data_IF_663043024750
#
_entry.id   IF_663043024750
#
_cell.length_a   1.000
_cell.length_b   1.000
_cell.length_c   1.000
_cell.angle_alpha   90.00
_cell.angle_beta   90.00
_cell.angle_gamma   90.00
#
_symmetry.space_group_name_H-M   'P 1'
#
loop_
_entity.id
_entity.type
_entity.pdbx_description
1 polymer ?
#
# COMPACT_ATOMS: atom_id res chain seq x y z
N UNK A 1 -8.16 -39.75 25.08
CA UNK A 1 -8.07 -38.59 23.71
C UNK A 1 -6.73 -38.26 23.64
N UNK A 2 -5.77 -38.62 22.79
CA UNK A 2 -5.04 -37.80 22.42
C UNK A 2 -5.17 -36.93 21.24
N UNK A 3 -5.08 -35.84 22.64
CA UNK A 3 -5.54 -33.87 21.66
C UNK A 3 -4.23 -33.93 20.45
N UNK A 4 -4.18 -34.74 19.28
CA UNK A 4 -3.49 -34.21 18.13
C UNK A 4 -2.47 -32.95 18.35
N UNK A 5 -1.79 -31.79 19.17
CA UNK A 5 -1.42 -30.49 19.39
C UNK A 5 -0.34 -30.46 17.86
N UNK A 6 -1.22 -30.04 17.06
CA UNK A 6 -0.14 -29.40 15.70
C UNK A 6 0.82 -28.65 16.17
N UNK A 7 1.89 -27.96 16.41
CA UNK A 7 2.63 -27.76 16.66
C UNK A 7 3.07 -25.98 15.77
N UNK A 8 2.44 -25.02 15.60
CA UNK A 8 2.87 -24.01 14.27
C UNK A 8 4.05 -24.09 14.31
N UNK A 9 4.89 -23.39 13.20
CA UNK A 9 6.51 -23.19 13.29
C UNK A 9 6.82 -21.92 13.44
N UNK A 10 5.96 -21.19 14.22
CA UNK A 10 6.68 -19.70 14.70
C UNK A 10 7.10 -20.15 16.03
N UNK A 11 6.06 -21.04 16.86
CA UNK A 11 6.14 -21.44 18.59
C UNK A 11 7.39 -22.01 18.55
N UNK A 12 7.73 -22.81 17.35
CA UNK A 12 8.95 -23.88 17.55
C UNK A 12 10.37 -22.32 16.45
N UNK A 13 10.59 -21.60 16.11
CA UNK A 13 11.30 -20.71 15.37
C UNK A 13 12.11 -19.81 16.02
N UNK A 14 13.68 -19.70 16.00
CA UNK A 14 14.47 -18.91 16.66
C UNK A 14 14.38 -17.92 16.17
N UNK A 15 13.66 -16.20 16.88
CA UNK A 15 13.62 -15.08 16.10
C UNK A 15 15.16 -14.39 15.90
N UNK A 16 15.97 -15.09 15.76
CA UNK A 16 17.81 -14.61 15.39
C UNK A 16 18.06 -15.02 14.09
N UNK A 17 17.98 -16.51 14.28
CA UNK A 17 18.76 -17.62 13.02
C UNK A 17 16.95 -17.90 11.83
N UNK A 18 16.01 -17.35 12.36
CA UNK A 18 14.90 -18.10 12.04
C UNK A 18 14.42 -19.71 11.37
N UNK A 19 15.36 -20.14 12.26
CA UNK A 19 15.43 -21.87 12.17
C UNK A 19 14.57 -22.74 13.63
N UNK A 20 14.06 -23.83 13.32
CA UNK A 20 14.28 -24.59 14.82
C UNK A 20 14.96 -24.60 16.02
N UNK A 21 14.35 -23.88 17.43
CA UNK A 21 15.44 -23.91 18.16
C UNK A 21 16.21 -24.95 18.57
N UNK A 22 17.98 -24.74 18.25
CA UNK A 22 18.75 -25.25 18.62
C UNK A 22 19.31 -25.03 20.04
N UNK A 23 19.11 -25.77 21.03
CA UNK A 23 19.38 -25.68 22.33
C UNK A 23 18.68 -23.93 23.01
N UNK A 24 17.10 -24.06 23.25
CA UNK A 24 16.76 -22.80 23.43
C UNK A 24 16.72 -22.35 24.89
N UNK A 25 17.61 -21.21 24.72
CA UNK A 25 18.08 -20.56 26.25
C UNK A 25 16.73 -19.52 26.60
N UNK A 26 16.44 -19.26 27.96
CA UNK A 26 15.56 -18.19 28.35
C UNK A 26 16.21 -17.08 29.04
N UNK A 27 16.29 -15.98 28.20
CA UNK A 27 16.75 -14.70 29.00
C UNK A 27 15.74 -14.09 29.84
N UNK A 28 16.30 -13.60 30.74
CA UNK A 28 15.40 -12.41 31.75
C UNK A 28 14.96 -11.71 31.36
N UNK A 29 14.73 -11.25 30.02
CA UNK A 29 13.72 -10.44 29.42
C UNK A 29 12.82 -11.54 29.01
N UNK A 30 12.55 -12.55 29.28
CA UNK A 30 11.78 -13.64 28.38
C UNK A 30 11.71 -14.14 27.54
N UNK A 31 12.63 -13.48 26.00
CA UNK A 31 12.67 -14.22 25.27
C UNK A 31 13.71 -15.27 25.02
N UNK A 32 13.00 -16.29 24.44
CA UNK A 32 14.02 -17.51 24.45
C UNK A 32 14.89 -17.49 23.11
N UNK A 33 15.80 -17.74 22.41
CA UNK A 33 17.55 -17.56 21.55
C UNK A 33 18.14 -19.00 21.15
N UNK A 34 18.22 -19.39 20.36
CA UNK A 34 19.75 -20.44 20.43
C UNK A 34 20.48 -20.48 21.09
N UNK A 35 21.13 -21.39 21.38
CA UNK A 35 22.50 -21.11 22.50
C UNK A 35 23.10 -20.56 21.46
N UNK A 36 23.10 -21.17 20.55
CA UNK A 36 24.86 -20.32 19.33
C UNK A 36 24.52 -18.71 18.99
N UNK A 37 23.38 -18.27 19.26
CA UNK A 37 22.60 -16.95 18.33
C UNK A 37 22.84 -16.47 19.32
N UNK A 38 22.84 -16.80 20.82
CA UNK A 38 22.95 -15.94 21.91
C UNK A 38 24.66 -15.78 21.91
N UNK A 39 25.42 -16.84 22.20
CA UNK A 39 26.81 -16.56 21.86
C UNK A 39 27.51 -15.83 21.05
N UNK A 40 27.07 -16.26 19.83
CA UNK A 40 27.67 -15.23 18.53
C UNK A 40 27.20 -13.60 19.03
N UNK A 41 26.21 -13.31 19.31
CA UNK A 41 25.72 -12.14 19.98
C UNK A 41 26.53 -11.77 20.98
N UNK A 42 27.06 -12.53 22.35
CA UNK A 42 27.51 -11.90 23.25
C UNK A 42 29.12 -12.00 23.13
N UNK A 43 29.90 -12.60 21.93
CA UNK A 43 31.11 -12.15 21.40
C UNK A 43 31.41 -10.96 20.76
N UNK A 44 30.67 -9.73 21.09
CA UNK A 44 30.79 -8.48 20.40
C UNK A 44 30.75 -8.03 21.74
N UNK A 45 30.93 -8.45 23.18
CA UNK A 45 31.45 -7.34 24.14
C UNK A 45 30.05 -6.64 24.81
N UNK A 46 28.61 -7.05 24.34
CA UNK A 46 27.46 -6.50 24.42
C UNK A 46 27.09 -7.62 25.44
N UNK A 47 26.54 -7.67 26.55
CA UNK A 47 25.59 -9.48 27.17
C UNK A 47 24.32 -8.76 27.02
N UNK A 48 23.56 -8.04 25.84
CA UNK A 48 22.44 -8.03 25.77
C UNK A 48 21.35 -9.54 25.31
N UNK A 49 20.07 -8.42 24.76
CA UNK A 49 19.09 -9.91 24.36
C UNK A 49 19.45 -9.59 22.80
N UNK A 50 19.45 -10.79 22.17
CA UNK A 50 19.71 -10.51 20.52
C UNK A 50 18.37 -10.15 20.14
N UNK A 51 17.20 -10.54 20.88
CA UNK A 51 16.15 -9.69 20.59
C UNK A 51 15.17 -8.76 20.51
N UNK A 52 15.29 -8.24 21.95
CA UNK A 52 15.01 -6.83 22.29
C UNK A 52 16.16 -5.95 22.91
N UNK A 53 17.19 -6.29 22.87
CA UNK A 53 18.18 -5.88 23.35
C UNK A 53 18.51 -5.35 24.74
N UNK A 54 17.73 -5.80 25.51
CA UNK A 54 17.70 -5.16 27.04
C UNK A 54 19.03 -6.40 27.72
N UNK A 55 19.56 -5.67 28.80
CA UNK A 55 20.66 -5.68 28.96
C UNK A 55 20.64 -6.94 29.66
N UNK A 56 21.42 -8.30 29.85
CA UNK A 56 21.36 -9.53 30.83
C UNK A 56 21.91 -8.83 31.94
N UNK A 57 21.79 -9.30 32.88
CA UNK A 57 22.76 -9.15 34.58
C UNK A 57 24.14 -10.40 33.93
N UNK A 58 25.21 -9.91 34.60
CA UNK A 58 26.30 -10.47 34.31
C UNK A 58 26.22 -11.82 35.78
N UNK A 59 26.81 -12.59 35.83
CA UNK A 59 26.87 -13.50 36.75
C UNK A 59 26.69 -15.37 36.28
N UNK A 60 25.34 -15.56 35.61
CA UNK A 60 24.81 -17.27 35.39
C UNK A 60 24.47 -16.96 33.74
N UNK A 61 25.39 -18.24 32.75
CA UNK A 61 24.50 -18.67 32.19
C UNK A 61 22.78 -18.82 32.02
N UNK A 62 22.58 -18.42 31.09
CA UNK A 62 20.97 -18.04 30.85
C UNK A 62 20.02 -19.71 30.74
N UNK A 63 19.24 -20.28 31.64
CA UNK A 63 19.03 -21.57 31.42
C UNK A 63 18.38 -22.26 30.17
N UNK A 64 18.62 -23.11 30.02
CA UNK A 64 17.75 -24.05 29.12
C UNK A 64 16.32 -24.07 29.25
N UNK A 65 15.33 -23.41 28.11
CA UNK A 65 14.11 -23.98 27.85
C UNK A 65 13.45 -24.72 27.43
N UNK A 66 13.77 -26.23 28.62
CA UNK A 66 13.22 -27.37 28.57
C UNK A 66 12.29 -27.47 27.83
N UNK A 67 11.14 -26.53 28.39
CA UNK A 67 9.48 -26.85 27.36
C UNK A 67 9.72 -26.55 26.00
N UNK A 68 10.34 -25.71 26.14
CA UNK A 68 10.47 -25.05 24.29
C UNK A 68 11.77 -26.45 23.69
N UNK A 69 12.45 -27.20 24.26
CA UNK A 69 12.91 -28.18 23.70
C UNK A 69 12.23 -28.74 23.49
N UNK A 70 11.32 -29.43 24.61
CA UNK A 70 10.69 -30.12 24.25
C UNK A 70 9.46 -30.41 23.45
N UNK A 71 9.16 -29.23 22.90
CA UNK A 71 8.39 -28.47 21.43
C UNK A 71 8.96 -29.13 20.38
N UNK A 72 10.23 -28.38 20.30
CA UNK A 72 11.17 -28.26 19.10
C UNK A 72 11.46 -30.03 18.92
N UNK A 73 11.36 -30.78 19.69
CA UNK A 73 11.52 -32.86 19.84
C UNK A 73 10.31 -33.11 19.35
N UNK A 74 9.49 -32.58 19.97
CA UNK A 74 8.16 -33.32 19.39
C UNK A 74 7.77 -32.67 17.47
N UNK A 75 8.16 -31.28 17.83
CA UNK A 75 8.08 -30.98 15.82
C UNK A 75 8.80 -31.89 15.14
N UNK A 76 9.93 -32.24 15.52
CA UNK A 76 11.00 -32.98 15.09
C UNK A 76 10.32 -34.43 14.88
N UNK A 77 10.10 -35.67 15.49
CA UNK A 77 9.37 -36.80 15.77
C UNK A 77 8.01 -36.68 14.83
N UNK A 78 7.36 -35.67 15.03
CA UNK A 78 6.11 -35.65 14.07
C UNK A 78 6.31 -35.25 12.30
N UNK A 79 7.67 -35.19 12.05
CA UNK A 79 7.85 -35.21 11.03
C UNK A 79 8.75 -36.62 9.93
N UNK A 80 9.47 -37.48 11.54
CA UNK A 80 9.67 -38.55 10.72
C UNK A 80 8.36 -39.57 10.32
N UNK A 81 7.07 -39.14 11.45
CA UNK A 81 6.28 -40.26 11.05
C UNK A 81 5.21 -39.91 10.02
N UNK A 82 5.35 -38.63 9.31
CA UNK A 82 4.79 -38.30 7.96
C UNK A 82 5.09 -38.68 6.84
N UNK A 83 4.32 -39.72 6.40
CA UNK A 83 4.60 -40.32 4.88
C UNK A 83 4.40 -39.47 3.42
N UNK A 84 5.38 -38.27 3.41
CA UNK A 84 5.07 -37.60 2.59
C UNK A 84 6.46 -38.30 1.31
N UNK A 85 6.30 -38.46 -0.03
CA UNK A 85 7.59 -39.00 -0.89
C UNK A 85 8.76 -38.73 -0.27
N UNK A 86 9.43 -40.03 -0.11
CA UNK A 86 11.14 -39.46 0.37
C UNK A 86 12.14 -39.03 -0.76
N UNK A 87 12.10 -37.94 -0.89
CA UNK A 87 13.05 -37.13 -1.85
C UNK A 87 14.41 -37.88 -1.13
N UNK A 88 15.23 -38.24 -1.39
CA UNK A 88 16.55 -38.56 -0.74
C UNK A 88 17.45 -37.74 -1.79
N UNK A 89 18.67 -37.32 -0.96
CA UNK A 89 19.81 -36.84 -1.62
C UNK A 89 20.17 -37.60 -2.61
N UNK A 90 20.84 -36.84 -3.77
CA UNK A 90 21.22 -37.87 -5.05
C UNK A 90 22.57 -38.54 -4.50
N UNK A 91 23.32 -37.36 -3.63
CA UNK A 91 24.74 -37.68 -3.37
C UNK A 91 25.35 -38.71 -1.95
N UNK A 92 23.81 -38.38 -0.70
CA UNK A 92 24.55 -39.19 0.27
C UNK A 92 22.96 -40.03 0.48
N UNK A 93 22.05 -40.26 0.09
CA UNK A 93 21.12 -41.73 0.51
C UNK A 93 19.49 -40.96 1.11
N UNK A 94 19.99 -39.63 1.80
CA UNK A 94 19.80 -39.30 3.06
C UNK A 94 18.66 -38.31 2.63
N UNK A 95 17.73 -38.22 3.89
CA UNK A 95 16.08 -37.66 3.65
C UNK A 95 16.29 -35.76 3.36
N UNK A 96 16.12 -35.29 2.51
CA UNK A 96 16.01 -33.83 2.23
C UNK A 96 15.35 -32.93 3.20
N UNK A 97 15.82 -33.29 4.31
CA UNK A 97 15.14 -32.11 5.58
C UNK A 97 15.81 -30.76 5.77
N UNK A 98 16.62 -30.15 5.05
CA UNK A 98 17.19 -28.71 5.26
C UNK A 98 17.11 -28.04 4.07
N UNK A 99 17.12 -26.88 3.85
CA UNK A 99 16.80 -26.03 2.41
C UNK A 99 18.03 -24.78 2.83
N UNK A 100 18.67 -25.03 2.16
CA UNK A 100 20.03 -23.66 1.70
C UNK A 100 19.19 -22.89 0.83
N UNK A 101 19.66 -21.54 2.25
CA UNK A 101 18.93 -20.46 1.75
C UNK A 101 19.79 -19.27 0.32
N UNK A 102 20.98 -20.37 -0.11
CA UNK A 102 21.79 -19.34 -0.67
C UNK A 102 21.49 -20.13 -2.24
N UNK A 103 21.83 -21.41 -2.00
CA UNK A 103 21.55 -21.81 -3.41
C UNK A 103 20.47 -22.41 -4.28
N UNK A 104 19.21 -21.73 -2.54
CA UNK A 104 17.57 -22.32 -3.10
C UNK A 104 17.08 -23.69 -3.16
N UNK A 105 18.01 -24.75 -2.52
CA UNK A 105 17.35 -25.85 -2.89
C UNK A 105 17.60 -26.85 -1.48
N UNK A 106 16.83 -28.24 -1.48
CA UNK A 106 16.31 -28.78 -0.47
C UNK A 106 17.85 -29.20 -0.23
N UNK A 107 18.40 -29.71 0.85
CA UNK A 107 19.46 -30.81 1.19
C UNK A 107 19.57 -31.18 1.80
N UNK A 108 20.17 -32.60 2.54
CA UNK A 108 20.84 -33.57 3.80
C UNK A 108 21.23 -33.11 4.60
N UNK A 109 21.31 -33.73 6.04
CA UNK A 109 22.08 -33.27 7.00
C UNK A 109 23.69 -33.25 6.72
N UNK A 110 23.96 -34.25 5.84
CA UNK A 110 25.52 -34.35 5.31
C UNK A 110 26.08 -33.34 4.29
N UNK A 111 24.94 -32.66 3.71
CA UNK A 111 25.41 -32.33 1.93
C UNK A 111 26.14 -30.57 3.16
N UNK A 112 25.00 -29.96 4.67
CA UNK A 112 25.73 -28.94 5.39
C UNK A 112 27.45 -28.80 5.46
N UNK A 113 28.40 -29.62 6.37
CA UNK A 113 28.84 -29.59 6.56
C UNK A 113 30.19 -30.05 5.59
N UNK A 114 29.76 -30.42 3.96
CA UNK A 114 30.40 -30.85 3.19
C UNK A 114 30.64 -29.88 1.71
N UNK A 115 29.50 -29.64 1.67
CA UNK A 115 28.95 -28.52 0.23
C UNK A 115 28.67 -27.40 0.57
N UNK A 116 27.47 -26.85 1.87
CA UNK A 116 27.03 -26.07 2.37
C UNK A 116 27.86 -25.27 3.85
N UNK A 117 28.74 -25.25 3.69
CA UNK A 117 29.43 -25.05 5.34
C UNK A 117 29.62 -23.49 5.77
N UNK A 118 29.54 -22.69 4.72
CA UNK A 118 28.66 -21.60 5.17
C UNK A 118 27.76 -21.15 4.38
N UNK A 119 26.91 -21.80 3.89
CA UNK A 119 25.46 -21.25 3.62
C UNK A 119 24.55 -21.34 4.39
N UNK A 120 24.07 -20.17 4.85
CA UNK A 120 22.85 -20.28 6.00
C UNK A 120 21.49 -21.48 5.24
N UNK A 121 21.71 -22.26 6.27
CA UNK A 121 20.74 -23.31 6.17
C UNK A 121 19.40 -23.27 6.97
N UNK A 122 18.09 -23.66 6.64
CA UNK A 122 17.38 -23.71 7.40
C UNK A 122 16.07 -24.88 7.53
N UNK A 123 15.59 -25.55 8.24
CA UNK A 123 14.69 -26.45 8.14
C UNK A 123 13.50 -26.33 7.14
N UNK A 124 13.39 -27.47 5.90
CA UNK A 124 12.96 -27.18 4.86
C UNK A 124 10.90 -26.85 5.52
N UNK A 125 10.60 -27.21 6.44
CA UNK A 125 9.37 -26.53 6.91
C UNK A 125 9.28 -25.49 6.92
N UNK A 126 10.34 -24.43 7.72
CA UNK A 126 10.52 -23.62 8.10
C UNK A 126 11.00 -22.94 6.63
N UNK A 127 11.11 -23.08 6.09
CA UNK A 127 10.95 -22.33 4.12
C UNK A 127 10.07 -22.22 3.80
N UNK A 128 9.19 -23.60 3.80
CA UNK A 128 7.65 -23.62 3.24
C UNK A 128 7.15 -22.85 4.24
N UNK A 129 6.86 -22.66 5.30
CA UNK A 129 6.41 -22.05 6.20
C UNK A 129 6.52 -20.31 5.66
N UNK A 130 7.65 -20.11 5.63
CA UNK A 130 8.03 -18.55 5.13
C UNK A 130 7.39 -18.09 4.15
N UNK A 131 7.75 -19.24 3.07
CA UNK A 131 7.39 -18.96 1.54
C UNK A 131 5.57 -18.81 1.30
N UNK A 132 4.84 -19.29 2.30
CA UNK A 132 4.04 -19.18 2.39
C UNK A 132 3.31 -17.90 3.11
N UNK A 133 3.67 -17.64 4.30
CA UNK A 133 3.36 -16.39 4.96
C UNK A 133 4.35 -15.04 4.03
N UNK A 134 4.89 -15.14 3.61
CA UNK A 134 5.66 -14.16 2.17
C UNK A 134 4.46 -14.20 1.38
N UNK A 135 3.80 -15.08 0.47
CA UNK A 135 2.97 -15.38 -0.24
C UNK A 135 1.40 -14.61 0.10
N UNK A 136 1.34 -14.95 1.33
CA UNK A 136 0.03 -13.91 2.05
C UNK A 136 0.56 -12.56 2.92
N UNK A 137 1.50 -12.73 3.03
CA UNK A 137 1.92 -10.98 3.33
C UNK A 137 1.76 -10.02 2.22
N UNK A 138 2.28 -10.89 1.03
CA UNK A 138 2.41 -10.19 -0.51
C UNK A 138 0.71 -9.72 -0.54
N UNK A 139 -0.33 -11.01 -0.87
CA UNK A 139 -1.45 -11.30 -1.12
C UNK A 139 -2.52 -9.82 -0.87
N UNK A 140 -2.18 -9.86 0.95
CA UNK A 140 -2.26 -9.03 1.93
C UNK A 140 -2.07 -7.48 1.17
N UNK A 141 -0.73 -7.04 0.65
CA UNK A 141 -0.83 -5.41 0.36
C UNK A 141 -0.85 -5.08 -0.76
N UNK A 142 -1.11 -6.05 -1.84
CA UNK A 142 -1.56 -5.96 -3.29
C UNK A 142 -3.23 -5.76 -2.89
N UNK A 143 -3.97 -5.86 -1.76
CA UNK A 143 -5.44 -5.69 -1.31
C UNK A 143 -6.01 -4.65 -0.98
N UNK A 144 -4.72 -4.30 -0.17
CA UNK A 144 -4.83 -2.82 0.46
C UNK A 144 -4.42 -2.23 -0.36
N UNK A 145 -3.36 -1.85 -1.02
CA UNK A 145 -3.28 -0.89 -2.30
C UNK A 145 -4.28 -0.66 -2.92
N UNK A 146 -4.78 -1.95 -3.46
CA UNK A 146 -6.03 -1.80 -4.48
C UNK A 146 -7.35 -1.34 -3.75
N UNK A 147 -7.27 -1.52 -2.39
CA UNK A 147 -9.02 -0.67 -2.03
C UNK A 147 -8.36 0.63 -1.80
N UNK A 148 -7.08 0.87 -1.45
CA UNK A 148 -6.58 2.53 -1.86
C UNK A 148 -7.44 3.28 -3.26
N UNK A 149 -7.23 2.54 -3.95
CA UNK A 149 -7.69 3.20 -5.48
C UNK A 149 -8.97 2.85 -5.91
N UNK A 150 -9.64 1.80 -5.25
CA UNK A 150 -10.86 1.66 -5.58
C UNK A 150 -11.80 3.04 -4.50
N UNK A 151 -11.33 3.68 -3.12
CA UNK A 151 -11.65 4.21 -2.46
C UNK A 151 -12.12 5.46 -3.16
N UNK A 152 -10.27 5.91 -3.85
CA UNK A 152 -10.57 6.98 -4.99
C UNK A 152 -11.64 7.44 -5.72
N UNK A 153 -11.66 5.92 -6.55
CA UNK A 153 -12.32 5.94 -7.86
C UNK A 153 -13.96 6.28 -7.15
N UNK A 154 -13.96 5.60 -5.52
CA UNK A 154 -16.06 5.86 -5.84
C UNK A 154 -15.74 6.92 -5.07
N UNK A 155 -14.97 7.75 -4.35
CA UNK A 155 -15.07 9.50 -4.13
C UNK A 155 -15.20 10.27 -5.10
N UNK A 156 -13.80 10.26 -6.26
CA UNK A 156 -14.49 10.81 -7.36
C UNK A 156 -15.58 10.56 -7.89
N UNK A 157 -16.34 9.69 -8.17
CA UNK A 157 -17.64 9.64 -8.78
C UNK A 157 -18.71 9.86 -8.26
N UNK A 158 -18.45 9.64 -6.92
CA UNK A 158 -19.78 10.32 -5.30
C UNK A 158 -19.36 11.85 -5.73
N UNK A 159 -18.70 12.36 -5.77
CA UNK A 159 -17.94 13.81 -5.70
C UNK A 159 -18.41 14.51 -7.11
N UNK A 160 -18.58 13.83 -8.07
CA UNK A 160 -19.09 14.38 -9.47
C UNK A 160 -20.55 13.88 -10.03
N UNK A 161 -20.92 13.07 -9.21
CA UNK A 161 -22.32 12.92 -9.14
C UNK A 161 -23.27 13.80 -7.90
N UNK A 162 -22.55 14.63 -7.13
CA UNK A 162 -22.87 15.65 -6.26
C UNK A 162 -22.95 16.53 -6.76
N UNK A 163 -21.88 17.17 -7.71
CA UNK A 163 -21.78 18.13 -8.00
C UNK A 163 -22.88 18.17 -9.36
N UNK A 164 -22.87 17.48 -10.40
CA UNK A 164 -24.29 17.24 -11.27
C UNK A 164 -25.56 17.42 -10.61
N UNK A 165 -25.62 17.01 -9.80
CA UNK A 165 -27.35 17.13 -9.15
C UNK A 165 -27.05 18.42 -8.60
N UNK A 166 -26.08 18.68 -7.86
CA UNK A 166 -26.51 20.17 -7.08
C UNK A 166 -26.39 20.98 -8.57
N UNK A 167 -25.65 20.91 -9.18
CA UNK A 167 -26.02 21.70 -10.73
C UNK A 167 -27.68 21.95 -11.04
N UNK A 168 -28.09 20.62 -11.46
CA UNK A 168 -29.09 20.43 -11.69
C UNK A 168 -30.65 20.82 -11.04
N UNK A 169 -30.44 21.01 -9.39
CA UNK A 169 -31.33 21.30 -8.81
C UNK A 169 -31.07 23.20 -8.60
N UNK A 170 -30.12 23.74 -9.10
CA UNK A 170 -29.61 24.70 -8.80
C UNK A 170 -30.26 25.53 -10.63
N UNK A 171 -30.36 24.94 -11.32
CA UNK A 171 -30.88 25.20 -12.65
C UNK A 171 -31.93 24.97 -13.03
N UNK A 172 -33.13 23.68 -12.27
CA UNK A 172 -34.44 24.06 -12.31
C UNK A 172 -35.12 24.69 -11.28
N UNK A 173 -34.43 25.10 -10.15
CA UNK A 173 -34.72 25.97 -9.56
C UNK A 173 -34.85 27.48 -10.29
N UNK A 174 -34.01 27.88 -11.30
CA UNK A 174 -33.78 29.11 -11.69
C UNK A 174 -34.70 29.09 -13.07
N UNK A 175 -35.33 27.56 -13.67
CA UNK A 175 -36.21 27.67 -14.43
C UNK A 175 -37.84 28.21 -14.05
N UNK A 176 -38.03 27.40 -12.79
CA UNK A 176 -39.17 27.96 -12.32
C UNK A 176 -39.36 29.01 -12.11
N UNK A 177 -38.53 30.02 -11.07
CA UNK A 177 -38.24 31.58 -11.03
C UNK A 177 -38.57 32.27 -12.57
N UNK A 178 -38.01 31.67 -13.27
CA UNK A 178 -38.37 32.67 -14.90
C UNK A 178 -39.84 32.14 -15.41
N UNK A 179 -39.88 31.49 -15.24
CA UNK A 179 -41.91 30.87 -15.34
C UNK A 179 -42.24 31.71 -14.61
N UNK A 180 -42.34 31.76 -13.30
CA UNK A 180 -43.27 32.42 -12.07
C UNK A 180 -43.56 34.17 -12.80
N UNK A 181 -41.99 34.39 -13.12
CA UNK A 181 -42.00 36.19 -13.76
C UNK A 181 -42.64 35.96 -15.15
N UNK A 182 -42.95 35.34 -15.89
CA UNK A 182 -43.75 35.17 -16.99
C UNK A 182 -44.94 35.36 -17.13
N UNK A 183 -45.68 34.21 -15.98
CA UNK A 183 -46.25 34.37 -15.48
C UNK A 183 -47.24 35.47 -14.95
N UNK A 184 -46.82 35.54 -14.03
CA UNK A 184 -46.73 37.17 -13.04
C UNK A 184 -47.13 38.73 -14.50
N UNK A 185 -46.47 38.05 -15.65
CA UNK A 185 -46.29 39.71 -16.57
C UNK A 185 -47.46 38.71 -17.73
N UNK A 186 -47.88 37.50 -17.77
CA UNK A 186 -48.79 37.63 -18.50
C UNK A 186 -50.14 37.99 -17.47
N UNK A 187 -50.70 37.69 -16.03
CA UNK A 187 -51.67 38.12 -15.56
C UNK A 187 -51.83 39.62 -15.41
N UNK A 188 -50.56 40.59 -15.34
CA UNK A 188 -50.38 42.09 -15.13
C UNK A 188 -50.84 42.51 -16.86
N UNK A 189 -50.44 41.91 -17.89
CA UNK A 189 -50.91 41.90 -19.07
C UNK A 189 -51.97 41.79 -19.07
N UNK A 190 -52.81 40.78 -19.00
CA UNK A 190 -54.61 40.21 -18.95
C UNK A 190 -55.28 41.25 -17.94
N UNK A 191 -54.64 41.46 -17.09
CA UNK A 191 -55.20 42.58 -16.37
C UNK A 191 -55.63 43.97 -17.11
N UNK A 192 -54.46 44.52 -17.24
CA UNK A 192 -54.28 45.78 -18.31
C UNK A 192 -55.37 46.16 -19.33
N UNK A 193 -55.26 45.10 -20.06
CA UNK A 193 -56.02 44.57 -20.98
C UNK A 193 -57.67 44.38 -20.72
N UNK A 194 -57.98 44.16 -19.40
CA UNK A 194 -59.67 44.02 -18.93
C UNK A 194 -59.60 45.28 -18.66
N UNK A 195 -59.08 45.79 -18.11
CA UNK A 195 -59.38 47.65 -17.68
C UNK A 195 -59.21 48.42 -18.56
N UNK A 196 -58.47 48.33 -19.92
CA UNK A 196 -58.80 49.25 -21.33
C UNK A 196 -60.09 48.86 -21.70
N UNK A 197 -60.52 47.47 -21.64
CA UNK A 197 -62.14 46.94 -22.05
C UNK A 197 -62.59 47.57 -21.84
N UNK A 198 -63.25 47.69 -20.32
CA UNK A 198 -64.12 48.33 -19.06
C UNK A 198 -64.16 49.73 -19.36
N UNK A 199 -62.90 50.50 -19.57
CA UNK A 199 -62.63 51.99 -20.09
C UNK A 199 -63.56 52.11 -21.19
N UNK A 200 -63.37 51.25 -22.49
CA UNK A 200 -63.84 51.44 -23.63
C UNK A 200 -65.34 51.12 -23.87
N UNK A 201 -65.94 50.06 -22.72
CA UNK A 201 -67.38 50.54 -22.73
C UNK A 201 -68.32 51.58 -21.80
N UNK A 202 -67.69 52.20 -21.43
CA UNK A 202 -67.97 53.75 -20.95
C UNK A 202 -68.52 54.53 -21.78
N UNK A 203 -69.50 55.33 -21.24
CA UNK A 203 -70.25 56.56 -22.30
C UNK A 203 -69.21 57.20 -22.92
N UNK A 204 -69.58 57.73 -24.21
CA UNK A 204 -68.73 58.58 -24.81
C UNK A 204 -67.80 59.66 -23.89
N UNK A 205 -68.96 60.47 -23.41
CA UNK A 205 -68.37 61.81 -23.17
C UNK A 205 -67.35 61.34 -21.69
N UNK A 206 -67.47 60.05 -21.34
CA UNK A 206 -66.49 59.89 -19.77
C UNK A 206 -65.59 59.05 -20.38
N UNK A 207 -65.04 58.60 -21.90
CA UNK A 207 -63.68 57.84 -22.25
C UNK A 207 -63.51 59.06 -23.00
N UNK A 208 -63.88 60.17 -23.41
CA UNK A 208 -63.11 60.98 -24.19
C UNK A 208 -62.19 61.57 -23.37
N UNK A 209 -62.95 62.04 -21.83
CA UNK A 209 -62.37 62.60 -20.84
C UNK A 209 -60.77 61.70 -20.36
N UNK A 210 -60.56 60.28 -20.13
CA UNK A 210 -59.68 59.49 -19.89
C UNK A 210 -59.04 59.20 -20.91
N UNK A 211 -59.45 59.37 -21.92
CA UNK A 211 -59.00 58.56 -23.37
C UNK A 211 -57.04 58.22 -23.49
N UNK A 212 -56.19 59.82 -23.20
CA UNK A 212 -55.07 59.99 -22.96
C UNK A 212 -54.76 58.94 -21.86
N UNK A 213 -55.00 58.90 -20.45
CA UNK A 213 -54.36 57.86 -19.87
C UNK A 213 -54.93 56.36 -20.00
N UNK A 214 -55.63 55.90 -20.75
CA UNK A 214 -55.85 54.69 -21.65
C UNK A 214 -55.44 54.57 -23.06
N UNK A 215 -54.39 55.49 -23.42
CA UNK A 215 -53.74 55.32 -24.57
C UNK A 215 -52.24 55.13 -23.90
N UNK A 216 -51.83 55.39 -22.80
CA UNK A 216 -50.76 55.57 -22.59
C UNK A 216 -50.41 54.18 -21.44
N UNK A 217 -51.64 53.37 -21.08
CA UNK A 217 -51.73 52.57 -20.51
C UNK A 217 -51.52 51.33 -21.25
N UNK A 218 -52.01 51.43 -22.63
CA UNK A 218 -51.80 50.68 -24.06
C UNK A 218 -50.64 50.20 -24.75
N UNK A 219 -49.80 51.44 -24.00
CA UNK A 219 -48.15 51.19 -24.77
C UNK A 219 -47.42 50.87 -23.64
N UNK A 220 -47.50 49.36 -24.19
CA UNK A 220 -46.74 48.43 -23.14
C UNK A 220 -45.68 47.75 -24.40
N UNK A 221 -44.55 47.57 -23.88
CA UNK A 221 -43.54 46.82 -24.20
C UNK A 221 -43.10 45.37 -24.16
N UNK A 222 -43.26 44.06 -24.00
CA UNK A 222 -43.44 42.63 -23.69
C UNK A 222 -42.08 42.77 -24.05
N UNK A 223 -41.17 42.52 -22.94
CA UNK A 223 -39.67 42.11 -22.88
C UNK A 223 -39.82 39.97 -23.30
N UNK A 224 -38.79 39.84 -24.43
CA UNK A 224 -39.21 38.34 -24.65
C UNK A 224 -38.27 38.04 -23.67
N UNK A 225 -38.55 36.66 -22.80
CA UNK A 225 -38.05 36.19 -21.68
C UNK A 225 -36.78 35.52 -21.88
N UNK A 226 -35.89 35.65 -21.23
CA UNK A 226 -34.21 34.72 -21.54
C UNK A 226 -34.07 33.84 -20.82
N UNK A 227 -34.18 32.93 -21.31
CA UNK A 227 -33.61 31.06 -20.83
C UNK A 227 -32.29 31.04 -21.20
N UNK A 228 -31.38 31.70 -21.02
CA UNK A 228 -29.84 30.98 -21.08
C UNK A 228 -29.60 30.44 -19.67
N UNK A 229 -28.62 29.39 -19.80
CA UNK A 229 -28.45 28.74 -18.42
C UNK A 229 -29.60 28.27 -17.72
N UNK A 230 -30.46 27.80 -17.70
CA UNK A 230 -31.10 26.61 -17.62
C UNK A 230 -30.88 25.26 -18.12
N UNK A 231 -30.11 24.98 -18.63
CA UNK A 231 -29.67 24.02 -19.16
C UNK A 231 -28.45 23.43 -18.39
N UNK A 232 -27.74 22.20 -17.59
CA UNK A 232 -27.03 21.78 -17.60
C UNK A 232 -26.00 21.82 -18.49
N UNK A 233 -24.28 22.06 -18.01
CA UNK A 233 -23.18 22.12 -18.55
C UNK A 233 -22.76 20.61 -18.43
N UNK A 234 -23.40 19.82 -19.32
CA UNK A 234 -22.77 18.04 -19.43
C UNK A 234 -21.04 18.14 -19.91
N UNK A 235 -20.88 18.88 -20.70
CA UNK A 235 -19.09 19.04 -21.18
C UNK A 235 -18.48 19.43 -20.06
N UNK A 236 -18.57 19.89 -19.39
CA UNK A 236 -18.39 20.42 -17.50
C UNK A 236 -18.02 19.25 -16.52
N UNK A 237 -19.16 18.12 -17.32
CA UNK A 237 -18.99 17.05 -16.05
C UNK A 237 -18.19 15.73 -16.57
N UNK A 238 -18.31 16.01 -18.44
CA UNK A 238 -17.88 14.42 -19.14
C UNK A 238 -16.75 15.02 -19.71
N UNK A 239 -16.32 15.76 -20.03
CA UNK A 239 -15.13 16.53 -20.92
C UNK A 239 -13.75 15.74 -20.15
N UNK A 240 -12.71 15.21 -20.62
CA UNK A 240 -12.03 14.51 -20.09
C UNK A 240 -12.03 13.78 -19.17
N UNK A 241 -13.06 13.25 -19.01
CA UNK A 241 -13.45 12.59 -17.16
C UNK A 241 -12.21 11.69 -17.37
N UNK A 242 -12.18 11.09 -17.63
CA UNK A 242 -11.09 9.41 -17.59
C UNK A 242 -9.72 9.85 -17.43
N UNK A 243 -9.37 10.61 -18.08
CA UNK A 243 -8.39 11.40 -17.86
C UNK A 243 -7.67 11.79 -17.22
N UNK A 244 -9.30 13.04 -16.65
CA UNK A 244 -8.32 13.63 -15.33
C UNK A 244 -8.47 13.09 -13.76
N UNK A 245 -9.59 11.77 -14.02
CA UNK A 245 -9.75 11.01 -13.01
C UNK A 245 -7.90 10.40 -13.10
N UNK A 246 -7.36 9.76 -13.91
CA UNK A 246 -5.68 8.69 -14.24
C UNK A 246 -5.14 10.12 -13.52
N UNK A 247 -5.01 11.71 -14.01
CA UNK A 247 -4.30 12.26 -13.60
C UNK A 247 -4.07 12.19 -12.46
N UNK A 248 -5.09 12.46 -11.59
CA UNK A 248 -5.30 12.55 -10.38
C UNK A 248 -4.81 11.72 -9.96
N UNK A 249 -5.28 10.26 -9.82
CA UNK A 249 -4.53 9.39 -9.46
C UNK A 249 -3.06 8.99 -9.51
N UNK A 250 -2.39 9.25 -10.48
CA UNK A 250 -0.79 9.64 -10.79
C UNK A 250 -0.48 10.40 -9.89
N UNK A 251 -0.80 11.10 -9.04
CA UNK A 251 -0.30 12.20 -8.04
C UNK A 251 -0.18 12.13 -6.76
N UNK A 252 -1.58 10.57 -6.74
CA UNK A 252 -1.70 10.10 -5.02
C UNK A 252 -0.68 9.25 -4.91
N UNK A 253 -0.26 8.12 -6.52
CA UNK A 253 1.00 7.14 -6.37
C UNK A 253 2.07 7.57 -6.21
N UNK A 254 2.88 7.69 -4.92
CA UNK A 254 4.47 7.74 -4.80
C UNK A 254 4.88 6.60 -6.29
N UNK A 255 5.87 7.50 -6.88
CA UNK A 255 6.83 6.62 -8.16
C UNK A 255 7.80 6.65 -7.55
N UNK A 256 8.65 5.53 -7.32
CA UNK A 256 10.08 5.48 -6.82
C UNK A 256 10.73 4.51 -7.84
N UNK A 257 11.72 4.97 -9.13
CA UNK A 257 12.40 4.14 -10.08
C UNK A 257 12.84 3.04 -9.91
N UNK A 258 13.39 2.68 -8.19
CA UNK A 258 14.14 1.83 -7.62
C UNK A 258 13.36 0.80 -6.66
N UNK A 259 13.03 -0.20 -6.48
CA UNK A 259 12.69 -1.19 -6.10
C UNK A 259 13.43 -2.18 -5.41
N UNK A 260 13.61 -2.31 -3.88
CA UNK A 260 14.41 -3.25 -2.97
C UNK A 260 14.11 -4.67 -3.08
N UNK A 261 14.56 -5.50 -3.01
CA UNK A 261 14.32 -7.25 -3.30
C UNK A 261 14.53 -7.84 -1.95
N UNK A 262 13.32 -8.15 -1.06
CA UNK A 262 13.15 -8.89 0.19
C UNK A 262 14.45 -9.84 -0.08
N UNK A 263 14.41 -10.83 -0.81
CA UNK A 263 14.99 -11.96 -1.09
C UNK A 263 16.76 -11.57 -1.16
N UNK A 264 17.16 -10.48 -1.61
CA UNK A 264 18.91 -9.71 -1.53
C UNK A 264 18.48 -9.27 -0.10
N UNK A 265 18.27 -8.94 0.90
CA UNK A 265 18.10 -8.37 1.93
C UNK A 265 19.08 -8.69 3.26
N UNK A 266 20.42 -8.37 3.55
CA UNK A 266 20.90 -8.35 4.45
C UNK A 266 19.82 -8.81 5.85
N UNK A 267 20.13 -9.76 6.66
CA UNK A 267 19.36 -10.28 8.15
C UNK A 267 19.57 -9.17 9.00
N UNK A 268 19.89 -7.55 9.10
CA UNK A 268 20.15 -6.57 9.52
C UNK A 268 19.97 -5.30 9.24
N UNK A 269 19.14 -5.28 7.66
CA UNK A 269 18.41 -4.57 7.18
C UNK A 269 17.08 -4.82 7.58
N UNK A 270 15.97 -4.48 7.35
CA UNK A 270 14.77 -4.11 7.36
C UNK A 270 13.94 -2.74 6.49
N UNK A 271 13.44 -3.94 5.52
CA UNK A 271 12.63 -2.98 3.99
C UNK A 271 11.07 -2.27 4.80
N UNK A 272 11.11 -0.97 4.36
CA UNK A 272 9.78 -0.46 4.34
C UNK A 272 8.71 -1.32 3.60
N UNK A 273 7.17 -1.28 3.55
CA UNK A 273 6.04 -1.44 3.03
C UNK A 273 6.04 -1.38 1.89
N UNK A 274 6.35 -0.71 0.85
CA UNK A 274 6.46 -0.09 -0.40
C UNK A 274 8.35 -0.41 -0.94
N UNK A 275 8.44 -1.46 0.00
CA UNK A 275 10.09 -1.87 -0.91
C UNK A 275 11.12 -0.81 -1.17
N UNK A 276 10.56 0.90 -0.89
CA UNK A 276 11.65 1.62 -1.60
C UNK A 276 12.67 2.13 -0.59
N UNK A 277 12.49 2.01 0.59
CA UNK A 277 13.45 2.15 1.67
C UNK A 277 14.00 1.13 2.73
N UNK A 278 15.48 1.26 2.35
CA UNK A 278 16.16 0.62 3.70
C UNK A 278 16.29 1.74 4.90
N UNK A 279 16.18 0.51 6.09
CA UNK A 279 16.69 0.72 7.53
C UNK A 279 17.40 -0.18 8.03
N UNK A 280 18.97 0.16 8.53
CA UNK A 280 19.65 -0.59 8.79
C UNK A 280 18.96 -0.66 10.44
N UNK A 281 19.19 -1.65 10.97
CA UNK A 281 19.16 -1.86 12.57
C UNK A 281 20.19 -1.71 13.48
N UNK A 282 21.47 -0.59 12.66
CA UNK A 282 22.24 -0.30 13.30
C UNK A 282 22.16 0.00 15.07
N UNK A 283 22.34 0.17 16.19
CA UNK A 283 22.31 0.55 17.00
C UNK A 283 22.98 2.01 17.88
N UNK A 284 22.45 2.90 17.94
CA UNK A 284 22.85 4.18 18.24
C UNK A 284 23.76 4.02 19.05
N UNK A 285 25.02 4.76 19.06
CA UNK A 285 26.32 4.81 19.74
C UNK A 285 27.04 3.30 20.11
N UNK A 286 28.30 3.49 19.09
CA UNK A 286 29.27 3.67 19.20
C UNK A 286 30.32 3.14 18.03
N UNK A 287 31.89 4.14 17.44
CA UNK A 287 32.68 4.37 16.56
C UNK A 287 32.55 3.27 15.49
N UNK A 288 33.07 3.51 14.43
CA UNK A 288 32.82 2.81 12.93
C UNK A 288 34.00 1.68 13.15
N UNK A 289 33.45 0.31 12.95
CA UNK A 289 34.18 -0.62 12.85
C UNK A 289 35.07 -0.46 11.41
N UNK A 290 35.90 -1.62 11.28
CA UNK A 290 36.18 -1.69 10.09
C UNK A 290 35.99 -2.01 9.01
N UNK A 291 36.22 -1.52 7.45
CA UNK A 291 35.69 -1.92 5.87
C UNK A 291 35.13 -3.49 5.85
N UNK A 292 33.83 -3.97 6.28
CA UNK A 292 33.71 -5.26 6.08
C UNK A 292 33.01 -4.82 4.53
N UNK A 293 32.70 -5.88 3.56
CA UNK A 293 32.42 -6.31 2.34
C UNK A 293 31.35 -5.67 1.72
N UNK A 294 31.55 -5.32 0.61
CA UNK A 294 30.35 -4.65 -0.26
C UNK A 294 28.68 -5.42 0.02
N UNK A 295 27.84 -4.33 0.46
CA UNK A 295 26.15 -4.55 0.70
C UNK A 295 26.06 -4.96 -1.19
N UNK A 296 26.22 -5.33 -1.92
CA UNK A 296 25.18 -5.44 -3.28
C UNK A 296 23.67 -5.76 -3.08
N UNK A 297 23.21 -4.43 -3.56
CA UNK A 297 22.05 -4.58 -3.89
C UNK A 297 21.31 -4.61 -5.01
N UNK A 298 21.02 -5.72 -5.37
CA UNK A 298 20.00 -6.13 -6.77
C UNK A 298 18.71 -5.51 -6.73
N UNK A 299 19.24 -3.96 -8.07
CA UNK A 299 17.63 -3.62 -8.42
C UNK A 299 17.02 -3.96 -9.40
N UNK A 300 15.87 -4.17 -9.42
CA UNK A 300 15.26 -4.38 -11.02
C UNK A 300 14.34 -3.06 -11.57
N UNK A 301 15.12 -2.41 -12.33
CA UNK A 301 14.55 -1.15 -13.09
C UNK A 301 13.57 -1.43 -13.69
N UNK A 302 12.56 -1.16 -13.31
CA UNK A 302 10.80 -1.12 -14.01
C UNK A 302 10.81 0.23 -15.04
N UNK A 303 11.28 -0.32 -15.69
CA UNK A 303 11.43 0.40 -17.16
C UNK A 303 9.79 1.50 -17.65
N UNK A 304 8.98 2.44 -17.05
CA UNK A 304 7.93 2.52 -17.21
C UNK A 304 8.17 3.47 -18.88
N UNK A 305 7.65 2.82 -20.06
CA UNK A 305 7.55 3.46 -21.11
C UNK A 305 6.37 3.77 -21.21
N UNK A 306 6.47 5.36 -20.79
CA UNK A 306 4.89 5.82 -21.38
C UNK A 306 5.43 6.47 -22.74
N UNK A 307 4.22 5.49 -23.47
CA UNK A 307 4.40 6.08 -25.14
C UNK A 307 3.72 7.91 -25.05
N UNK A 308 4.97 8.21 -25.68
CA UNK A 308 4.71 10.05 -25.68
C UNK A 308 6.54 10.44 -24.86
N UNK A 309 7.14 11.55 -25.97
CA UNK A 309 8.24 11.96 -25.32
C UNK A 309 9.58 11.59 -25.59
N UNK A 310 10.23 11.26 -26.95
CA UNK A 310 11.67 10.86 -26.84
C UNK A 310 12.32 11.30 -26.40
N UNK A 311 13.64 11.11 -25.84
CA UNK A 311 15.16 11.44 -25.82
C UNK A 311 15.44 10.30 -25.10
N UNK A 312 17.31 10.29 -25.54
CA UNK A 312 17.90 9.67 -25.52
C UNK A 312 18.23 9.20 -23.95
N UNK A 313 18.79 7.57 -24.07
CA UNK A 313 19.18 7.30 -22.82
C UNK A 313 20.85 7.78 -22.24
N UNK A 314 21.02 7.85 -21.01
CA UNK A 314 22.57 8.63 -20.22
C UNK A 314 22.42 7.31 -19.29
N UNK A 315 22.86 6.13 -19.25
CA UNK A 315 23.55 5.14 -17.46
C UNK A 315 24.12 6.45 -16.54
N UNK A 316 23.08 7.46 -15.54
CA UNK A 316 23.01 7.94 -14.58
C UNK A 316 23.37 7.55 -13.40
N UNK A 317 24.60 7.50 -12.46
CA UNK A 317 24.45 7.10 -11.54
C UNK A 317 23.07 8.07 -10.41
N UNK A 318 22.60 7.14 -9.68
CA UNK A 318 21.13 7.07 -9.29
C UNK A 318 21.57 7.30 -7.44
N UNK A 319 21.65 9.05 -6.73
CA UNK A 319 22.01 9.19 -5.54
C UNK A 319 20.97 8.53 -4.51
N UNK A 320 21.21 8.16 -3.64
CA UNK A 320 20.52 7.38 -2.38
C UNK A 320 20.68 8.73 -1.26
N UNK A 321 19.54 9.26 -0.78
CA UNK A 321 19.67 9.89 -0.09
C UNK A 321 19.56 9.34 1.46
N UNK A 322 21.37 9.22 2.12
CA UNK A 322 21.54 8.72 3.20
C UNK A 322 21.87 9.57 4.09
N UNK A 323 20.39 9.71 4.95
CA UNK A 323 20.27 10.09 6.38
C UNK A 323 21.51 9.24 7.13
N UNK A 324 22.56 10.07 7.49
CA UNK A 324 23.32 10.34 8.64
C UNK A 324 24.19 9.23 9.37
N UNK A 325 24.29 8.09 7.46
CA UNK A 325 25.13 6.84 7.61
C UNK A 325 25.68 7.00 6.69
N UNK A 326 27.14 7.52 7.31
CA UNK A 326 28.25 6.98 6.38
C UNK A 326 29.10 6.02 5.60
N UNK A 327 28.20 4.89 5.59
CA UNK A 327 28.57 3.40 5.12
C UNK A 327 27.84 3.27 3.99
N UNK A 328 27.02 3.08 3.45
CA UNK A 328 26.33 2.62 2.36
C UNK A 328 26.96 2.75 1.13
N UNK A 329 27.31 1.51 0.28
CA UNK A 329 27.83 1.71 -0.88
C UNK A 329 26.88 1.49 -1.87
N UNK A 330 26.16 2.05 -2.31
CA UNK A 330 25.33 1.75 -4.07
C UNK A 330 25.87 1.11 -4.96
N UNK A 331 25.56 0.21 -5.26
CA UNK A 331 26.74 -0.22 -6.15
C UNK A 331 25.84 -1.40 -8.02
N UNK A 332 25.70 -1.24 -8.95
CA UNK A 332 24.86 -1.75 -9.86
C UNK A 332 25.42 -3.22 -10.17
N UNK A 333 24.45 -4.20 -9.94
CA UNK A 333 24.59 -5.36 -10.69
C UNK A 333 23.76 -5.99 -11.08
N UNK A 334 23.82 -6.62 -12.65
CA UNK A 334 23.12 -7.29 -13.21
C UNK A 334 22.32 -8.45 -11.91
N UNK A 335 20.77 -8.44 -12.45
CA UNK A 335 20.04 -9.73 -11.65
C UNK A 335 20.30 -11.26 -12.39
N UNK A 336 21.19 -12.21 -12.08
CA UNK A 336 20.63 -13.09 -12.93
C UNK A 336 19.64 -13.87 -12.76
N UNK A 337 19.08 -14.37 -13.50
CA UNK A 337 18.36 -14.48 -14.05
C UNK A 337 17.57 -16.00 -13.52
#
# INVERSE_FOLDING_TARGET
MATNFTVSVDEVSCPVCRDVFTYPVLLPCSHSVCKDCLQQCWRAGCRKCPFCRRVCPPGTEPPVNLALKNLCERFHQEQEAGGDAETLCSLHGEKLKLFCLVDKQPICADCVPNLHDLHKCCHLKVAVHDHKSHVRHTETQIKEDFLELHQFLHDEEAGRIAALRAEGVKRSLNLSRKMDDVAQKMEALSATIKAIEQEMDKHDVQFLQSYNKTMKQAQCTVQTPDFSGVLINVAKHLGNLKFQVCQKMAGMAKYTPVILDPNTACPSLTLSKDLTSVKTVLPETQPAPPPALPIVFFWSVTHQHSRGWGLQGRLGEKEAELGQASLLRCTVSPVPL
#
